data_IF_660520771033
#
_entry.id   IF_660520771033
#
_cell.length_a   1.000
_cell.length_b   1.000
_cell.length_c   1.000
_cell.angle_alpha   90.00
_cell.angle_beta   90.00
_cell.angle_gamma   90.00
#
_symmetry.space_group_name_H-M   'P 1'
#
loop_
_entity.id
_entity.type
_entity.pdbx_description
1 polymer ?
#
# COMPACT_ATOMS: atom_id res chain seq x y z
N UNK A 1 14.41 -3.52 8.85
CA UNK A 1 15.22 -2.77 8.13
C UNK A 1 16.34 -1.96 8.69
N UNK A 2 15.35 -0.57 9.16
CA UNK A 2 15.82 0.75 9.94
C UNK A 2 14.64 0.86 10.42
N UNK A 3 14.91 1.69 11.35
CA UNK A 3 13.89 2.14 12.40
C UNK A 3 13.71 4.07 11.92
N UNK A 4 12.06 4.12 11.77
CA UNK A 4 11.79 5.57 11.03
C UNK A 4 11.26 6.07 12.16
N UNK A 5 11.15 8.04 12.31
CA UNK A 5 10.41 8.58 12.69
C UNK A 5 9.02 9.31 11.80
N UNK A 6 8.13 8.97 12.04
CA UNK A 6 6.86 9.84 11.42
C UNK A 6 6.42 10.70 12.07
N UNK A 7 6.43 11.88 11.55
CA UNK A 7 5.87 13.05 12.52
C UNK A 7 5.03 13.79 11.64
N UNK A 8 3.81 14.95 11.93
CA UNK A 8 3.55 15.87 11.58
C UNK A 8 3.66 16.58 11.90
N UNK A 9 4.09 17.86 11.29
CA UNK A 9 4.14 19.34 12.35
C UNK A 9 3.03 20.07 12.47
N UNK A 10 3.48 21.00 13.27
CA UNK A 10 1.89 22.49 13.64
C UNK A 10 1.06 22.75 12.44
N UNK A 11 2.32 22.86 11.86
CA UNK A 11 1.38 23.61 10.57
C UNK A 11 0.98 22.22 9.13
N UNK A 12 0.89 21.08 9.51
CA UNK A 12 -0.24 20.08 9.05
C UNK A 12 0.58 19.07 7.73
N UNK A 13 2.37 19.60 7.90
CA UNK A 13 3.59 18.92 6.78
C UNK A 13 3.10 17.63 7.61
N UNK A 14 3.66 16.33 7.06
CA UNK A 14 4.21 15.44 6.91
C UNK A 14 5.34 15.13 6.99
N UNK A 15 6.51 14.63 7.86
CA UNK A 15 7.96 14.20 7.28
C UNK A 15 8.36 13.07 7.85
N UNK A 16 9.32 12.39 7.26
CA UNK A 16 9.90 11.23 7.85
C UNK A 16 11.47 11.08 8.06
N UNK A 17 12.02 10.91 9.34
CA UNK A 17 13.02 10.78 9.42
C UNK A 17 14.10 9.57 10.35
N UNK A 18 15.51 9.27 10.54
CA UNK A 18 15.48 8.25 11.18
C UNK A 18 14.97 8.26 12.79
N UNK A 19 14.76 7.06 13.02
CA UNK A 19 13.65 7.12 14.53
C UNK A 19 15.31 7.21 15.20
N UNK A 20 16.40 7.34 15.08
CA UNK A 20 17.25 7.33 16.69
C UNK A 20 18.13 8.60 16.59
N UNK A 21 18.09 9.57 17.98
CA UNK A 21 18.60 10.58 17.74
C UNK A 21 20.16 11.01 17.61
N UNK A 22 20.81 11.34 16.85
CA UNK A 22 21.96 11.63 15.96
C UNK A 22 23.02 11.74 17.65
N UNK A 23 22.66 12.51 18.91
CA UNK A 23 23.06 12.69 20.30
C UNK A 23 23.71 11.27 20.90
N UNK A 24 22.69 10.48 21.76
CA UNK A 24 22.76 9.25 22.22
C UNK A 24 21.61 8.13 21.93
N UNK A 25 21.32 8.07 21.06
CA UNK A 25 20.91 7.06 20.35
C UNK A 25 19.34 6.91 20.68
N UNK A 26 18.91 7.99 21.51
CA UNK A 26 17.26 8.26 21.85
C UNK A 26 16.69 8.43 20.43
N UNK A 27 15.06 7.05 21.05
CA UNK A 27 14.32 6.77 19.92
C UNK A 27 13.09 7.96 19.51
N UNK A 28 12.80 8.89 18.81
CA UNK A 28 12.06 9.55 18.94
C UNK A 28 11.11 9.51 18.44
N UNK A 29 10.90 8.32 18.01
CA UNK A 29 9.05 8.07 17.36
C UNK A 29 9.03 7.45 18.71
N UNK A 30 9.35 6.60 19.29
CA UNK A 30 8.98 6.12 20.74
C UNK A 30 8.56 7.13 21.71
N UNK A 31 9.46 8.19 21.71
CA UNK A 31 9.16 9.04 22.70
C UNK A 31 9.07 10.76 22.54
N UNK A 32 9.37 10.72 20.80
CA UNK A 32 9.57 12.68 21.09
C UNK A 32 8.29 13.21 20.95
N UNK A 33 8.39 14.37 21.21
CA UNK A 33 6.80 15.27 21.07
C UNK A 33 7.50 16.01 19.77
N UNK A 34 6.42 16.69 18.63
CA UNK A 34 6.21 17.22 18.01
C UNK A 34 5.82 18.89 19.16
N UNK A 35 7.49 19.79 18.43
CA UNK A 35 7.73 21.06 18.43
C UNK A 35 7.63 22.15 17.17
N UNK A 36 6.59 22.87 17.04
CA UNK A 36 6.64 23.65 15.77
C UNK A 36 6.89 22.58 14.04
N UNK A 37 7.93 22.77 13.71
CA UNK A 37 8.40 22.12 12.48
C UNK A 37 9.28 21.35 12.72
N UNK A 38 9.61 21.05 14.22
CA UNK A 38 10.45 19.92 14.68
C UNK A 38 9.93 18.80 15.53
N UNK A 39 10.37 17.50 15.43
CA UNK A 39 10.48 16.53 16.28
C UNK A 39 12.15 16.99 17.64
N UNK A 40 11.33 16.84 18.44
CA UNK A 40 11.95 17.32 20.27
C UNK A 40 12.35 16.01 20.31
N UNK A 41 13.60 15.06 20.99
CA UNK A 41 14.09 14.15 21.49
C UNK A 41 13.51 13.74 22.89
N UNK A 42 13.01 12.69 23.21
CA UNK A 42 12.45 12.47 24.61
C UNK A 42 13.60 12.83 25.74
N UNK A 43 15.09 12.64 25.43
CA UNK A 43 16.28 12.42 26.17
C UNK A 43 17.09 13.73 26.82
N UNK A 44 16.84 14.59 25.82
CA UNK A 44 17.94 15.53 26.23
C UNK A 44 17.14 17.34 25.59
N UNK A 45 15.65 16.44 24.91
CA UNK A 45 14.88 17.81 24.47
C UNK A 45 15.43 18.43 23.19
N UNK A 46 16.26 17.67 22.29
CA UNK A 46 17.15 18.39 21.27
C UNK A 46 16.00 18.46 20.03
N UNK A 47 15.80 19.14 19.05
CA UNK A 47 14.66 19.76 18.24
C UNK A 47 15.74 19.64 16.79
N UNK A 48 14.77 18.63 16.21
CA UNK A 48 15.23 18.23 15.28
C UNK A 48 14.17 18.65 14.24
N UNK A 49 14.24 19.43 12.95
CA UNK A 49 13.38 19.93 11.87
C UNK A 49 12.94 19.05 10.91
N UNK A 50 11.35 18.91 10.44
CA UNK A 50 11.32 17.80 9.91
C UNK A 50 12.10 18.05 7.89
N UNK A 51 11.40 18.98 7.53
CA UNK A 51 12.29 18.93 6.42
C UNK A 51 13.72 18.89 5.85
N UNK A 52 14.51 18.84 6.66
CA UNK A 52 15.96 19.04 6.46
C UNK A 52 16.64 18.25 7.69
N UNK A 53 15.94 17.65 8.78
CA UNK A 53 16.24 17.31 9.51
C UNK A 53 17.45 17.68 10.66
N UNK A 54 17.81 18.89 10.62
CA UNK A 54 18.99 19.78 11.00
C UNK A 54 18.48 20.19 12.47
N UNK A 55 19.44 20.07 13.43
CA UNK A 55 18.90 20.57 14.76
C UNK A 55 19.01 21.78 14.82
N UNK A 56 17.65 22.45 15.18
CA UNK A 56 17.55 23.99 15.85
C UNK A 56 17.75 24.41 16.96
N UNK A 57 17.16 23.43 18.25
CA UNK A 57 17.70 23.65 19.28
C UNK A 57 17.89 22.89 20.11
N UNK A 58 19.13 23.21 20.83
CA UNK A 58 19.47 22.21 21.73
C UNK A 58 19.37 23.20 23.28
N UNK A 59 18.71 22.52 24.08
CA UNK A 59 17.76 23.71 25.50
C UNK A 59 18.93 24.29 26.36
N UNK A 60 19.87 23.66 26.46
CA UNK A 60 21.00 23.95 27.31
C UNK A 60 22.42 24.92 26.63
N UNK A 61 22.23 24.75 25.55
CA UNK A 61 23.40 25.60 25.16
C UNK A 61 22.93 26.84 23.93
N UNK A 62 23.41 27.94 23.72
CA UNK A 62 23.05 29.06 22.82
C UNK A 62 23.72 28.34 21.45
N UNK A 63 24.51 27.86 21.57
CA UNK A 63 25.41 26.96 20.17
C UNK A 63 25.08 25.71 19.68
N UNK A 64 24.25 25.38 18.38
CA UNK A 64 23.96 24.60 17.82
C UNK A 64 25.05 23.53 16.92
N UNK A 65 26.05 22.89 17.01
CA UNK A 65 26.58 22.06 15.55
C UNK A 65 25.95 21.97 14.42
N UNK A 66 26.88 22.91 13.51
CA UNK A 66 26.22 22.41 11.60
C UNK A 66 26.28 21.20 11.59
N UNK A 67 26.79 20.19 11.74
CA UNK A 67 26.34 19.14 12.07
C UNK A 67 25.98 17.78 12.65
N UNK A 68 25.12 19.05 13.56
CA UNK A 68 24.01 18.04 14.20
C UNK A 68 22.66 18.19 13.11
N UNK A 69 22.40 16.95 12.51
CA UNK A 69 21.39 16.64 11.73
C UNK A 69 21.16 15.10 12.06
N UNK A 70 19.51 15.24 11.77
CA UNK A 70 19.10 13.41 11.69
C UNK A 70 18.86 13.32 10.20
N UNK A 71 19.15 12.21 9.54
CA UNK A 71 18.93 11.94 8.31
C UNK A 71 17.18 12.40 8.03
N UNK A 72 16.52 12.56 6.57
CA UNK A 72 15.53 12.66 6.44
C UNK A 72 15.27 11.53 5.64
N UNK A 73 13.91 11.07 5.07
CA UNK A 73 13.33 10.27 4.10
C UNK A 73 12.76 10.97 3.13
N UNK A 74 13.21 11.15 1.44
CA UNK A 74 11.94 11.80 1.18
C UNK A 74 10.91 11.17 1.01
N UNK A 75 9.36 12.06 1.33
CA UNK A 75 8.07 10.99 1.44
C UNK A 75 7.47 11.77 0.96
N UNK A 76 5.98 11.40 0.89
CA UNK A 76 4.97 12.34 -0.02
C UNK A 76 3.74 11.58 0.58
N UNK A 77 2.73 12.79 1.33
CA UNK A 77 1.26 12.14 1.23
C UNK A 77 0.81 12.25 -0.11
N UNK A 78 -0.18 11.05 -0.45
CA UNK A 78 -1.02 10.82 -1.70
C UNK A 78 -2.02 9.76 -1.36
N UNK A 79 -3.29 9.80 -1.70
CA UNK A 79 -4.13 9.12 -2.07
C UNK A 79 -4.57 7.89 -0.42
N UNK A 80 -4.27 9.15 0.87
CA UNK A 80 -4.83 8.75 2.17
C UNK A 80 -3.43 8.11 2.85
N UNK A 81 -2.34 7.87 2.30
CA UNK A 81 -0.75 7.61 2.26
C UNK A 81 -0.04 7.91 2.75
N UNK A 82 1.27 7.57 3.97
CA UNK A 82 2.24 8.32 3.75
C UNK A 82 3.20 7.26 3.45
N UNK A 83 4.06 7.83 2.08
CA UNK A 83 5.16 6.49 1.06
C UNK A 83 6.14 7.07 1.52
N UNK A 84 7.23 6.41 1.50
CA UNK A 84 8.47 7.00 1.76
C UNK A 84 9.63 6.00 0.21
N UNK A 85 9.86 7.14 0.09
CA UNK A 85 11.23 6.67 -1.15
C UNK A 85 12.55 6.45 -0.54
N UNK A 86 12.85 5.06 -1.44
CA UNK A 86 13.91 3.99 -1.02
C UNK A 86 14.59 4.06 -2.34
N UNK A 87 16.31 4.50 -2.31
CA UNK A 87 17.13 3.50 -3.45
C UNK A 87 18.66 3.37 -2.59
N UNK A 88 18.90 1.99 -2.94
CA UNK A 88 20.20 1.77 -2.27
C UNK A 88 20.93 2.84 -2.73
N UNK A 89 21.23 3.47 -3.89
CA UNK A 89 22.35 4.44 -4.07
C UNK A 89 22.23 5.57 -3.57
N UNK A 90 21.08 5.86 -2.90
CA UNK A 90 20.21 7.33 -2.01
C UNK A 90 19.84 8.24 -3.31
N UNK A 91 19.75 8.10 -4.45
CA UNK A 91 18.80 8.68 -5.16
C UNK A 91 17.71 9.17 -5.30
N UNK A 92 17.52 10.70 -5.17
CA UNK A 92 15.71 10.68 -5.30
C UNK A 92 15.09 10.47 -5.87
N UNK A 93 13.71 10.70 -5.43
CA UNK A 93 12.69 10.48 -6.56
C UNK A 93 12.56 10.61 -7.59
N UNK A 94 12.59 9.57 -8.64
CA UNK A 94 12.31 9.73 -10.26
C UNK A 94 11.11 9.91 -10.89
N UNK A 95 10.49 9.57 -10.44
CA UNK A 95 8.76 9.35 -10.69
C UNK A 95 8.17 9.74 -9.33
N UNK A 96 6.36 9.95 -9.62
CA UNK A 96 5.99 10.31 -8.81
C UNK A 96 4.67 8.94 -8.53
N UNK A 97 4.14 8.91 -7.17
CA UNK A 97 2.95 8.28 -6.97
C UNK A 97 1.76 8.58 -7.91
N UNK A 98 0.45 8.20 -8.76
CA UNK A 98 -0.40 9.01 -8.95
C UNK A 98 -1.11 9.55 -8.39
N UNK A 99 -2.17 10.13 -8.49
CA UNK A 99 -2.97 10.77 -7.00
C UNK A 99 -4.68 9.97 -7.84
N UNK A 100 -5.53 9.40 -6.98
CA UNK A 100 -6.57 8.96 -7.33
C UNK A 100 -7.82 10.12 -7.39
N UNK A 101 -8.19 10.00 -8.35
CA UNK A 101 -8.98 11.59 -8.32
C UNK A 101 -10.60 11.64 -7.28
N UNK A 102 -10.67 10.28 -7.32
CA UNK A 102 -12.21 9.82 -6.36
C UNK A 102 -11.54 10.03 -5.18
N UNK A 103 -10.51 9.28 -4.56
CA UNK A 103 -10.14 9.27 -3.30
C UNK A 103 -10.48 11.42 -2.46
N UNK A 104 -9.74 11.75 -3.18
CA UNK A 104 -8.89 13.47 -3.25
C UNK A 104 -10.45 14.31 -3.24
N UNK A 105 -11.32 13.84 -3.96
CA UNK A 105 -12.89 14.56 -3.83
C UNK A 105 -13.99 14.06 -3.01
N UNK A 106 -13.22 12.86 -2.46
CA UNK A 106 -13.96 11.99 -1.32
C UNK A 106 -15.07 11.82 -1.76
N UNK A 107 -15.76 11.41 -3.10
CA UNK A 107 -16.41 10.21 -4.06
C UNK A 107 -15.96 9.03 -3.64
N UNK A 108 -14.93 8.10 -3.47
CA UNK A 108 -14.22 7.25 -2.95
C UNK A 108 -13.93 7.42 -1.49
N UNK A 109 -14.96 6.47 -0.29
CA UNK A 109 -13.74 7.07 1.06
C UNK A 109 -13.93 5.68 1.75
N UNK A 110 -12.90 5.71 2.93
CA UNK A 110 -12.09 4.89 3.56
C UNK A 110 -13.37 3.37 4.05
N UNK A 111 -12.69 2.60 3.51
CA UNK A 111 -14.37 1.45 3.93
C UNK A 111 -13.43 0.10 4.92
N UNK A 112 -12.34 0.41 4.91
CA UNK A 112 -11.21 -0.85 5.96
C UNK A 112 -9.97 -0.55 5.13
N UNK A 113 -9.33 -1.70 6.27
CA UNK A 113 -8.22 -2.32 5.78
C UNK A 113 -7.23 -3.80 6.16
N UNK A 114 -7.05 -4.24 5.62
CA UNK A 114 -6.22 -6.10 6.21
C UNK A 114 -4.64 -5.78 6.00
N UNK A 115 -4.15 -5.73 7.15
CA UNK A 115 -2.68 -6.47 7.01
C UNK A 115 -2.11 -7.38 7.16
N UNK A 116 -1.19 -8.10 6.95
CA UNK A 116 -0.34 -9.69 6.57
C UNK A 116 1.15 -9.37 6.63
N UNK A 117 1.41 -10.09 7.59
CA UNK A 117 2.89 -10.16 7.66
C UNK A 117 3.55 -11.67 6.64
N UNK A 118 4.22 -11.39 5.46
CA UNK A 118 4.68 -12.25 4.71
C UNK A 118 5.91 -12.81 4.67
N UNK A 119 6.14 -13.84 5.05
CA UNK A 119 7.52 -14.71 5.11
C UNK A 119 8.03 -14.81 3.82
N UNK A 120 8.60 -13.90 2.87
CA UNK A 120 9.08 -13.79 1.36
C UNK A 120 10.18 -12.70 1.24
N UNK A 121 10.87 -13.02 -0.36
CA UNK A 121 11.33 -11.90 -0.45
C UNK A 121 10.17 -10.62 -1.12
N UNK A 122 10.89 -9.90 -0.76
CA UNK A 122 9.57 -8.44 -1.70
C UNK A 122 9.36 -8.61 -3.09
N UNK A 123 10.06 -9.53 -3.95
CA UNK A 123 10.02 -9.18 -5.58
C UNK A 123 8.83 -10.33 -5.18
N UNK A 124 8.68 -11.61 -4.05
CA UNK A 124 7.98 -12.93 -4.75
C UNK A 124 6.25 -12.16 -4.78
N UNK A 125 6.12 -11.30 -4.26
CA UNK A 125 4.39 -10.72 -4.32
C UNK A 125 4.26 -10.13 -5.21
N UNK A 126 4.91 -9.03 -6.25
CA UNK A 126 4.75 -8.03 -7.29
C UNK A 126 4.80 -9.13 -8.57
N UNK A 127 5.37 -10.29 -8.32
CA UNK A 127 5.62 -11.55 -9.80
C UNK A 127 4.23 -11.48 -9.98
N UNK A 128 3.35 -12.25 -8.85
CA UNK A 128 1.91 -12.37 -8.98
C UNK A 128 1.22 -11.67 -10.27
N UNK A 129 1.49 -10.31 -10.58
CA UNK A 129 0.85 -9.94 -11.35
C UNK A 129 1.14 -10.49 -12.92
N UNK A 130 2.21 -10.73 -12.94
CA UNK A 130 2.91 -11.44 -14.66
C UNK A 130 2.31 -12.70 -14.89
N UNK A 131 2.24 -13.88 -13.86
CA UNK A 131 1.44 -14.47 -13.67
C UNK A 131 0.25 -15.22 -13.42
N UNK A 132 -0.32 -14.61 -14.95
CA UNK A 132 -2.02 -14.47 -15.66
C UNK A 132 -1.98 -15.95 -15.41
N UNK A 133 -1.63 -17.21 -15.27
CA UNK A 133 -1.76 -18.44 -15.33
C UNK A 133 -2.40 -18.73 -13.62
N UNK A 134 -1.82 -18.56 -13.27
CA UNK A 134 -2.15 -18.82 -11.72
C UNK A 134 -4.07 -18.55 -11.13
N UNK A 135 -3.95 -17.31 -11.96
CA UNK A 135 -5.45 -16.75 -11.66
C UNK A 135 -6.73 -18.08 -12.10
N UNK A 136 -6.48 -19.28 -13.08
CA UNK A 136 -7.13 -20.34 -13.60
C UNK A 136 -7.57 -21.08 -12.57
N UNK A 137 -5.82 -21.44 -11.74
CA UNK A 137 -6.14 -22.34 -10.95
C UNK A 137 -5.91 -22.12 -9.49
N UNK A 138 -5.73 -20.78 -8.81
CA UNK A 138 -5.92 -20.53 -7.45
C UNK A 138 -7.10 -20.47 -7.62
N UNK A 139 -7.39 -19.05 -7.97
CA UNK A 139 -9.03 -18.54 -8.44
C UNK A 139 -10.35 -19.17 -9.18
N UNK A 140 -10.28 -19.98 -9.68
CA UNK A 140 -11.21 -20.95 -10.65
C UNK A 140 -12.35 -21.50 -9.72
N UNK A 141 -12.38 -22.63 -8.69
CA UNK A 141 -13.30 -22.91 -7.44
C UNK A 141 -14.00 -21.81 -6.92
N UNK A 142 -14.27 -20.96 -6.67
CA UNK A 142 -14.81 -19.81 -5.93
C UNK A 142 -13.79 -18.51 -5.82
N UNK A 143 -14.29 -17.41 -5.39
CA UNK A 143 -13.62 -16.36 -5.53
C UNK A 143 -13.14 -16.08 -3.91
N UNK A 144 -14.12 -17.09 -2.47
CA UNK A 144 -13.74 -17.20 -1.36
C UNK A 144 -12.67 -18.58 -1.14
N UNK A 145 -12.45 -19.49 -2.67
CA UNK A 145 -11.55 -20.21 -2.38
C UNK A 145 -9.99 -19.65 -2.46
N UNK A 146 -8.91 -19.88 -1.94
CA UNK A 146 -7.54 -19.90 -2.51
C UNK A 146 -6.36 -20.11 -1.70
N UNK A 147 -6.74 -19.92 0.14
CA UNK A 147 -5.72 -20.02 1.01
C UNK A 147 -5.37 -21.71 1.38
N UNK A 148 -6.62 -22.61 1.43
CA UNK A 148 -6.67 -23.90 1.23
C UNK A 148 -6.82 -24.53 -0.05
N UNK A 149 -5.50 -25.13 -0.20
CA UNK A 149 -5.27 -25.94 -1.68
C UNK A 149 -5.87 -26.74 -1.34
N UNK A 150 -6.54 -27.81 -0.09
CA UNK A 150 -7.25 -28.90 -0.12
C UNK A 150 -8.52 -28.84 -0.71
N UNK A 151 -9.20 -27.71 -0.70
CA UNK A 151 -10.49 -27.41 -0.76
C UNK A 151 -10.72 -26.65 -2.43
N UNK A 152 -9.60 -26.29 -3.30
CA UNK A 152 -9.68 -25.73 -4.35
C UNK A 152 -10.07 -26.59 -5.52
N UNK A 153 -10.20 -28.27 -4.93
CA UNK A 153 -10.52 -28.79 -6.00
C UNK A 153 -11.83 -29.86 -5.45
N UNK A 154 -12.58 -29.02 -5.02
CA UNK A 154 -13.94 -29.72 -4.13
C UNK A 154 -14.69 -29.90 -4.95
N UNK A 155 -15.34 -31.45 -5.55
CA UNK A 155 -16.30 -31.29 -6.77
C UNK A 155 -17.92 -30.68 -5.70
N UNK A 156 -17.95 -29.92 -4.80
CA UNK A 156 -19.05 -29.50 -4.34
C UNK A 156 -19.15 -28.17 -5.05
N UNK A 157 -18.07 -27.51 -5.51
CA UNK A 157 -18.60 -26.45 -6.86
C UNK A 157 -18.70 -27.11 -8.25
N UNK A 158 -18.22 -27.99 -8.72
CA UNK A 158 -18.61 -28.38 -10.28
C UNK A 158 -19.90 -27.67 -10.80
N UNK A 159 -20.79 -27.24 -10.32
CA UNK A 159 -22.18 -26.44 -10.99
C UNK A 159 -21.86 -25.12 -11.14
N UNK A 160 -20.42 -24.64 -10.25
CA UNK A 160 -20.37 -23.33 -10.66
C UNK A 160 -18.74 -23.21 -11.01
N UNK A 161 -18.45 -22.12 -12.23
CA UNK A 161 -17.24 -22.63 -12.70
C UNK A 161 -16.87 -20.64 -13.35
N UNK A 162 -15.86 -20.54 -12.58
CA UNK A 162 -15.15 -19.10 -12.88
C UNK A 162 -13.89 -19.10 -13.92
N UNK A 163 -14.63 -18.01 -14.85
CA UNK A 163 -13.59 -18.22 -16.08
C UNK A 163 -12.75 -16.48 -15.86
N UNK A 164 -11.30 -16.91 -15.72
CA UNK A 164 -10.51 -15.81 -15.80
C UNK A 164 -9.76 -15.38 -16.80
N UNK A 165 -10.12 -13.98 -17.63
CA UNK A 165 -8.81 -13.80 -18.95
C UNK A 165 -8.29 -12.65 -18.66
N UNK A 166 -7.02 -13.02 -18.35
CA UNK A 166 -5.78 -11.52 -17.82
C UNK A 166 -5.39 -10.84 -19.14
N UNK A 167 -5.26 -10.25 -18.71
CA UNK A 167 -3.72 -9.53 -20.33
C UNK A 167 -3.01 -8.39 -19.35
N UNK A 168 -1.20 -9.05 -19.04
CA UNK A 168 -0.58 -8.00 -18.65
C UNK A 168 0.51 -7.62 -19.24
N UNK A 169 0.98 -6.21 -19.18
CA UNK A 169 1.74 -5.56 -19.82
C UNK A 169 2.01 -4.45 -19.18
N UNK A 170 3.91 -3.98 -19.46
CA UNK A 170 4.79 -3.21 -18.77
C UNK A 170 3.81 -1.81 -19.62
N UNK A 171 4.13 -0.50 -18.74
CA UNK A 171 3.84 0.93 -19.50
C UNK A 171 5.23 1.52 -20.43
N UNK A 172 4.78 1.87 -21.48
CA UNK A 172 6.07 2.71 -21.53
C UNK A 172 5.99 4.13 -20.52
N UNK A 173 7.29 4.71 -21.45
CA UNK A 173 7.83 5.78 -21.04
C UNK A 173 7.02 6.55 -21.30
N UNK A 174 6.35 7.87 -19.88
CA UNK A 174 7.19 7.93 -19.15
C UNK A 174 6.77 6.72 -17.69
N UNK A 175 6.79 6.23 -17.59
CA UNK A 175 5.84 4.96 -16.71
C UNK A 175 6.69 3.64 -17.07
N UNK A 176 7.65 3.44 -17.05
CA UNK A 176 8.86 2.09 -17.20
C UNK A 176 8.85 1.66 -15.51
N UNK A 177 8.26 2.66 -14.77
CA UNK A 177 8.23 2.08 -13.17
C UNK A 177 6.85 1.24 -13.08
N UNK A 178 5.95 0.92 -14.06
CA UNK A 178 4.62 1.09 -13.95
C UNK A 178 4.03 -0.32 -14.92
N UNK A 179 3.13 -1.07 -14.51
CA UNK A 179 2.77 -2.17 -15.12
C UNK A 179 0.89 -2.14 -15.18
N UNK A 180 0.76 -2.69 -15.97
CA UNK A 180 -1.02 -3.05 -15.81
C UNK A 180 -1.40 -4.88 -16.32
N UNK A 181 -2.55 -4.69 -15.62
CA UNK A 181 -3.00 -6.18 -15.56
C UNK A 181 -4.45 -5.99 -15.77
N UNK A 182 -5.27 -6.30 -16.68
CA UNK A 182 -6.83 -6.59 -16.98
C UNK A 182 -7.06 -8.00 -16.67
N UNK A 183 -8.40 -7.87 -16.14
CA UNK A 183 -8.60 -9.21 -15.56
C UNK A 183 -9.81 -9.28 -15.81
N UNK A 184 -10.85 -9.95 -16.26
CA UNK A 184 -12.08 -10.05 -16.74
C UNK A 184 -12.39 -11.39 -16.30
N UNK A 185 -13.28 -11.24 -15.01
CA UNK A 185 -14.16 -12.56 -14.43
C UNK A 185 -15.58 -12.60 -15.27
N UNK A 186 -15.59 -13.71 -14.96
CA UNK A 186 -17.25 -14.49 -15.60
C UNK A 186 -17.51 -15.43 -14.81
N UNK A 187 -18.83 -15.71 -14.53
CA UNK A 187 -19.45 -16.40 -13.90
C UNK A 187 -20.25 -17.38 -14.84
N UNK A 188 -20.09 -19.01 -14.37
CA UNK A 188 -21.27 -19.69 -15.08
C UNK A 188 -22.10 -20.63 -14.10
N UNK A 189 -23.24 -20.99 -14.10
CA UNK A 189 -24.38 -21.90 -13.03
C UNK A 189 -25.01 -22.69 -14.08
N UNK A 190 -24.29 -23.89 -13.66
CA UNK A 190 -24.87 -24.89 -14.74
C UNK A 190 -24.66 -25.04 -16.52
N UNK A 191 -23.70 -24.27 -16.68
CA UNK A 191 -22.81 -24.06 -17.78
C UNK A 191 -23.66 -22.69 -18.17
N UNK A 192 -24.47 -21.98 -17.66
CA UNK A 192 -24.97 -20.80 -18.29
C UNK A 192 -24.32 -19.29 -17.59
N UNK A 193 -23.97 -18.15 -18.53
CA UNK A 193 -23.07 -17.31 -18.07
C UNK A 193 -24.34 -16.70 -17.13
N UNK A 194 -23.85 -16.17 -15.68
CA UNK A 194 -24.68 -14.97 -15.06
C UNK A 194 -23.70 -13.93 -15.47
N UNK A 195 -24.58 -12.55 -15.84
CA UNK A 195 -23.89 -11.72 -16.23
C UNK A 195 -23.66 -10.70 -15.38
N UNK A 196 -24.48 -10.69 -14.22
CA UNK A 196 -25.00 -10.40 -12.37
C UNK A 196 -23.73 -10.30 -11.85
N UNK A 197 -22.66 -11.59 -11.80
CA UNK A 197 -21.78 -11.64 -11.65
C UNK A 197 -20.93 -11.53 -12.08
N UNK A 198 -20.73 -10.99 -13.11
CA UNK A 198 -18.95 -10.01 -13.75
C UNK A 198 -18.60 -9.28 -13.78
N UNK A 199 -16.81 -9.40 -13.18
CA UNK A 199 -16.45 -8.29 -12.48
C UNK A 199 -14.97 -7.58 -13.51
N UNK A 200 -15.02 -6.76 -13.77
CA UNK A 200 -13.67 -6.21 -14.55
C UNK A 200 -12.48 -5.57 -13.12
N UNK A 201 -11.47 -5.95 -13.11
CA UNK A 201 -10.05 -5.84 -12.00
C UNK A 201 -9.19 -5.11 -13.75
N UNK A 202 -8.90 -3.75 -13.13
CA UNK A 202 -7.82 -3.55 -13.25
C UNK A 202 -6.71 -3.26 -12.66
N UNK A 203 -5.77 -4.06 -12.37
CA UNK A 203 -4.90 -3.48 -11.69
C UNK A 203 -3.40 -2.37 -12.32
N UNK A 204 -3.06 -1.63 -11.79
CA UNK A 204 -1.77 -0.96 -12.12
C UNK A 204 -0.69 -1.06 -10.84
N UNK A 205 0.53 -1.64 -11.61
CA UNK A 205 1.20 -2.06 -10.06
C UNK A 205 2.10 -0.32 -10.44
N UNK A 206 2.57 0.18 -9.13
CA UNK A 206 3.37 1.75 -9.52
C UNK A 206 4.92 1.21 -8.69
N UNK A 207 6.07 1.17 -9.06
CA UNK A 207 7.20 0.35 -8.84
C UNK A 207 7.61 -1.06 -7.74
N UNK A 208 8.10 -1.17 -6.98
CA UNK A 208 8.03 -2.27 -6.44
C UNK A 208 7.01 -2.87 -4.96
N UNK A 209 6.52 -1.76 -5.07
CA UNK A 209 5.22 -1.50 -3.19
C UNK A 209 4.12 -0.89 -3.55
N UNK A 210 3.70 -0.69 -4.31
CA UNK A 210 2.10 -0.36 -4.57
C UNK A 210 1.31 -1.16 -5.53
N UNK A 211 -0.03 -1.17 -5.68
CA UNK A 211 -0.67 -1.64 -6.63
C UNK A 211 -2.17 -1.22 -6.28
N UNK A 212 -2.48 -0.60 -7.49
CA UNK A 212 -3.97 0.29 -7.58
C UNK A 212 -4.79 -0.80 -8.51
N UNK A 213 -5.65 -1.50 -7.51
CA UNK A 213 -6.66 -2.42 -7.89
C UNK A 213 -7.70 -1.71 -8.09
N UNK A 214 -8.50 -1.55 -8.98
CA UNK A 214 -9.42 -1.02 -9.36
C UNK A 214 -10.58 -1.99 -9.76
N UNK A 215 -11.88 -2.12 -9.65
CA UNK A 215 -12.95 -3.01 -9.87
C UNK A 215 -14.14 -2.49 -10.18
N UNK A 216 -14.60 -2.68 -10.98
CA UNK A 216 -16.12 -2.31 -11.76
C UNK A 216 -16.80 -3.23 -11.61
N UNK A 217 -18.25 -3.19 -11.30
CA UNK A 217 -18.82 -4.11 -11.11
C UNK A 217 -20.16 -3.23 -11.50
N UNK A 218 -21.56 -3.89 -12.31
CA UNK A 218 -22.50 -3.04 -12.87
C UNK A 218 -23.53 -2.51 -11.87
N UNK A 219 -23.93 -3.88 -10.51
CA UNK A 219 -24.37 -3.60 -9.57
C UNK A 219 -23.83 -3.43 -8.49
N UNK A 220 -22.52 -3.63 -8.28
CA UNK A 220 -21.72 -3.36 -6.60
C UNK A 220 -21.04 -2.14 -6.62
N UNK A 221 -21.19 -1.52 -7.85
CA UNK A 221 -20.61 0.00 -7.78
C UNK A 221 -18.70 0.07 -8.30
N UNK A 222 -17.89 0.64 -7.90
CA UNK A 222 -16.97 0.86 -8.41
C UNK A 222 -16.05 1.26 -7.58
N UNK A 223 -14.45 0.75 -7.22
CA UNK A 223 -13.84 1.48 -5.95
C UNK A 223 -12.12 0.79 -5.95
N UNK A 224 -11.12 0.87 -5.42
CA UNK A 224 -10.30 0.66 -5.25
C UNK A 224 -9.58 -0.25 -3.97
N UNK A 225 -8.96 -0.92 -4.43
CA UNK A 225 -8.18 -1.55 -3.23
C UNK A 225 -6.47 -1.08 -3.51
N UNK A 226 -6.21 -0.42 -2.56
CA UNK A 226 -4.74 0.00 -2.31
C UNK A 226 -3.90 -1.11 -2.11
N UNK A 227 -3.18 -1.86 -2.53
CA UNK A 227 -1.92 -2.48 -2.02
C UNK A 227 -0.85 -2.00 -1.94
N UNK A 228 -0.44 -2.41 -0.26
CA UNK A 228 0.73 -1.24 -0.33
C UNK A 228 2.45 -2.69 0.12
N UNK A 229 3.47 -3.06 -0.16
CA UNK A 229 4.02 -3.80 0.62
C UNK A 229 5.33 -3.05 1.31
N UNK A 230 5.24 -3.33 2.27
CA UNK A 230 6.73 -1.98 3.32
C UNK A 230 7.59 -3.80 3.67
N UNK A 231 8.76 -3.58 3.18
CA UNK A 231 9.88 -4.06 3.23
C UNK A 231 10.07 -4.33 5.09
N UNK A 232 9.58 -5.21 6.08
CA UNK A 232 10.50 -5.22 7.35
C UNK A 232 11.53 -5.73 7.62
N UNK A 233 12.05 -6.64 6.62
CA UNK A 233 13.41 -7.43 6.92
C UNK A 233 13.53 -8.14 5.54
N UNK A 234 14.53 -8.49 5.52
CA UNK A 234 14.95 -8.89 4.24
C UNK A 234 13.62 -10.21 3.61
N UNK A 235 13.13 -10.65 4.19
CA UNK A 235 12.76 -11.90 4.31
C UNK A 235 10.98 -11.61 4.40
N UNK A 236 10.77 -10.87 5.25
CA UNK A 236 9.64 -10.38 5.96
C UNK A 236 8.92 -9.23 5.20
N UNK A 237 7.47 -9.18 4.71
CA UNK A 237 7.27 -7.83 3.85
C UNK A 237 5.39 -8.22 5.18
N UNK A 238 5.69 -6.57 5.18
CA UNK A 238 3.93 -5.91 5.83
C UNK A 238 3.11 -5.71 4.50
N UNK A 239 2.02 -6.44 4.36
CA UNK A 239 1.18 -6.24 2.84
C UNK A 239 -0.10 -5.72 3.31
N UNK A 240 -0.37 -4.79 3.24
CA UNK A 240 -1.79 -3.94 3.75
C UNK A 240 -2.53 -3.30 2.53
N UNK A 241 -3.83 -4.28 2.44
CA UNK A 241 -4.62 -3.55 1.55
C UNK A 241 -5.89 -2.57 2.52
N UNK A 242 -6.00 -0.96 1.46
CA UNK A 242 -6.52 -0.47 1.76
C UNK A 242 -7.26 -0.03 0.58
N UNK A 243 -9.18 -0.17 1.46
CA UNK A 243 -9.90 -0.10 0.82
C UNK A 243 -10.94 1.05 0.36
N UNK A 244 -11.31 1.50 -0.84
CA UNK A 244 -11.58 3.11 -0.63
C UNK A 244 -13.18 2.48 -1.97
N UNK A 245 -14.43 3.44 -1.45
CA UNK A 245 -15.15 2.96 -1.96
C UNK A 245 -16.30 3.98 -1.97
N UNK A 246 -17.15 3.88 -3.18
CA UNK A 246 -18.09 5.15 -3.77
C UNK A 246 -18.75 5.79 -2.24
N UNK A 247 -18.91 6.54 -1.94
CA UNK A 247 -19.75 7.27 -0.46
C UNK A 247 -21.15 6.73 -0.67
N UNK A 248 -22.26 6.50 -1.64
CA UNK A 248 -23.07 6.48 -1.77
C UNK A 248 -23.39 4.86 -1.46
N UNK A 249 -22.34 4.13 -1.88
CA UNK A 249 -22.72 2.46 -1.52
C UNK A 249 -22.49 1.97 -0.15
N UNK A 250 -23.66 0.97 0.03
CA UNK A 250 -23.85 0.32 1.38
C UNK A 250 -22.11 -0.11 2.06
N UNK A 251 -22.12 -0.10 3.14
CA UNK A 251 -20.78 -0.26 3.51
C UNK A 251 -20.99 -1.54 3.69
N UNK A 252 -21.99 -2.45 3.57
CA UNK A 252 -21.15 -4.03 3.61
C UNK A 252 -20.99 -4.74 2.00
N UNK A 253 -20.66 -3.85 1.43
CA UNK A 253 -20.41 -4.41 -0.27
C UNK A 253 -18.94 -4.35 -0.29
N UNK A 254 -18.30 -3.24 0.02
CA UNK A 254 -16.50 -3.42 0.69
C UNK A 254 -16.02 -3.88 1.72
N UNK A 255 -17.07 -3.75 2.58
CA UNK A 255 -16.37 -5.21 3.68
C UNK A 255 -16.38 -6.70 3.68
N UNK A 256 -17.52 -6.69 2.83
CA UNK A 256 -17.24 -8.22 1.85
C UNK A 256 -16.67 -8.37 1.00
N UNK A 257 -15.74 -7.84 -0.11
CA UNK A 257 -15.13 -7.78 -0.42
C UNK A 257 -13.28 -7.76 0.18
N UNK A 258 -13.86 -6.92 0.72
CA UNK A 258 -12.22 -6.77 1.85
C UNK A 258 -12.16 -8.34 2.46
N UNK A 259 -13.29 -9.09 2.91
CA UNK A 259 -13.35 -9.69 3.66
C UNK A 259 -13.03 -11.38 2.72
N UNK A 260 -13.22 -11.12 1.47
CA UNK A 260 -12.95 -12.35 0.47
C UNK A 260 -11.18 -12.05 -0.20
N UNK A 261 -10.70 -11.07 0.25
CA UNK A 261 -9.59 -10.31 -0.32
C UNK A 261 -8.53 -11.29 0.83
N UNK A 262 -9.25 -11.23 2.66
CA UNK A 262 -8.21 -11.52 3.26
C UNK A 262 -8.23 -13.16 3.45
N UNK A 263 -9.24 -14.14 3.08
CA UNK A 263 -9.25 -15.19 2.77
C UNK A 263 -8.44 -15.77 1.77
N UNK A 264 -7.95 -15.11 1.00
CA UNK A 264 -7.47 -15.37 -0.67
C UNK A 264 -5.88 -15.19 0.22
#
# INVERSE_FOLDING_TARGET
>A
GEHLAAFRTQDGQAYVLDAYCPHLGANLAAGGRVVGSCIECPFHGWQFRGEDGKCTRIPYTEKVPDFARVRTWPSCEVNGMLLVWYHCEGVGPTWAVPEQHEIVTGEWVFRGQTEHFVDAHIQEIPENAADTAHLAFLHGPAILGGSDLRYTRSRLWDFMKHIWKAEWWPEPEPNEHCSRMLVQHTATIFGKRVSLMDLTVSARQVGPGLVFLIFEHAFLGHGIILQTVTPVEPLLQNVVHKIYYQKNMPAIIPKFILRAECIQ
#
